data_IF_931294241806
#
_entry.id   IF_931294241806
#
_cell.length_a   1.000
_cell.length_b   1.000
_cell.length_c   1.000
_cell.angle_alpha   90.00
_cell.angle_beta   90.00
_cell.angle_gamma   90.00
#
_symmetry.space_group_name_H-M   'P 1'
#
loop_
_entity.id
_entity.type
_entity.pdbx_description
1 polymer ?
#
# COMPACT_ATOMS: atom_id res chain seq x y z
N UNK A 1 9.44 9.09 -13.57
CA UNK A 1 8.49 9.12 -13.58
C UNK A 1 7.12 10.01 -13.02
N UNK A 2 6.95 10.26 -14.34
CA UNK A 2 5.12 11.45 -13.88
C UNK A 2 4.56 10.24 -13.29
N UNK A 3 4.41 10.18 -11.81
CA UNK A 3 3.47 9.88 -11.00
C UNK A 3 3.06 10.99 -10.17
N UNK A 4 1.46 11.34 -10.00
CA UNK A 4 1.25 12.21 -9.35
C UNK A 4 1.21 11.33 -8.06
N UNK A 5 2.35 11.99 -6.54
CA UNK A 5 2.04 11.70 -4.96
C UNK A 5 0.96 12.60 -4.34
N UNK A 6 0.19 11.52 -3.86
CA UNK A 6 -0.55 12.16 -2.73
C UNK A 6 -0.85 11.66 -1.13
N UNK A 7 -0.97 12.17 -0.40
CA UNK A 7 -1.71 11.75 0.70
C UNK A 7 -2.71 11.71 0.95
N UNK A 8 -3.56 10.32 1.58
CA UNK A 8 -5.27 10.00 1.87
C UNK A 8 -5.37 11.31 2.91
N UNK A 9 -6.85 11.32 2.97
CA UNK A 9 -7.57 12.01 4.15
C UNK A 9 -8.58 11.02 4.41
N UNK A 10 -8.97 10.84 5.96
CA UNK A 10 -10.46 10.42 5.81
C UNK A 10 -11.68 11.58 5.37
N UNK A 11 -12.66 10.95 4.78
CA UNK A 11 -13.60 11.48 4.48
C UNK A 11 -14.60 12.21 5.55
N UNK A 12 -14.17 11.80 6.75
CA UNK A 12 -15.19 12.09 7.97
C UNK A 12 -14.57 13.40 8.44
N UNK A 13 -13.38 12.79 9.19
CA UNK A 13 -12.45 13.80 9.95
C UNK A 13 -11.26 14.72 9.50
N UNK A 14 -10.91 14.24 8.53
CA UNK A 14 -10.00 14.86 7.47
C UNK A 14 -8.68 14.61 8.27
N UNK A 15 -8.88 13.71 9.25
CA UNK A 15 -7.11 12.78 9.67
C UNK A 15 -6.91 11.69 8.28
N UNK A 16 -5.03 12.67 8.73
CA UNK A 16 -4.11 11.35 7.61
C UNK A 16 -4.07 10.16 8.43
N UNK A 17 -4.36 9.77 9.83
CA UNK A 17 -3.67 8.74 10.74
C UNK A 17 -5.02 7.93 10.31
N UNK A 18 -4.48 6.83 9.47
CA UNK A 18 -4.83 5.44 8.97
C UNK A 18 -4.23 3.91 9.32
N UNK A 19 -5.05 3.51 9.52
CA UNK A 19 -4.66 2.02 9.69
C UNK A 19 -4.99 0.87 8.65
N UNK A 20 -4.22 -0.02 8.24
CA UNK A 20 -4.80 -1.10 7.22
C UNK A 20 -4.88 -2.54 8.01
N UNK A 21 -6.19 -3.13 7.83
CA UNK A 21 -6.97 -3.96 8.57
C UNK A 21 -6.69 -4.96 7.21
N UNK A 22 -5.68 -6.31 7.05
CA UNK A 22 -6.15 -7.60 6.50
C UNK A 22 -6.76 -8.51 6.56
N UNK A 23 -7.74 -9.33 5.90
CA UNK A 23 -8.38 -10.17 6.09
C UNK A 23 -7.50 -11.45 4.48
N UNK A 24 -7.10 -12.48 5.30
CA UNK A 24 -7.01 -13.98 4.77
C UNK A 24 -7.67 -14.65 4.91
N UNK A 25 -8.23 -14.97 3.86
CA UNK A 25 -9.04 -16.33 3.51
C UNK A 25 -7.77 -17.21 2.22
N UNK A 26 -8.77 -18.84 2.77
CA UNK A 26 -8.15 -19.83 2.09
C UNK A 26 -8.48 -19.20 0.25
N UNK A 27 -7.41 -19.77 -0.27
CA UNK A 27 -7.77 -19.56 -1.56
C UNK A 27 -8.61 -18.33 -2.35
N UNK A 28 -8.48 -17.21 -1.62
CA UNK A 28 -8.95 -16.11 -2.06
C UNK A 28 -7.68 -14.85 -2.10
N UNK A 29 -7.89 -13.79 -3.09
CA UNK A 29 -6.66 -12.48 -2.59
C UNK A 29 -7.34 -12.03 -1.19
N UNK A 30 -5.81 -11.72 -0.78
CA UNK A 30 -6.24 -10.66 0.50
C UNK A 30 -6.28 -9.86 0.14
N UNK A 31 -7.80 -9.60 1.35
CA UNK A 31 -8.56 -8.23 1.28
C UNK A 31 -7.84 -6.98 2.12
N UNK A 32 -7.45 -5.85 1.96
CA UNK A 32 -7.49 -4.94 3.11
C UNK A 32 -8.64 -3.84 2.89
N UNK A 33 -8.47 -3.48 4.30
CA UNK A 33 -9.46 -2.52 4.51
C UNK A 33 -8.88 -1.54 5.67
N UNK A 34 -9.69 -0.31 5.42
CA UNK A 34 -8.62 0.89 5.90
C UNK A 34 -9.71 1.49 6.71
N UNK A 35 -9.21 2.04 7.65
CA UNK A 35 -10.14 2.56 8.85
C UNK A 35 -8.94 3.60 9.48
N UNK A 36 -10.17 4.81 9.88
CA UNK A 36 -9.25 5.86 10.33
C UNK A 36 -8.78 5.98 12.14
N UNK A 37 -7.67 6.18 11.99
CA UNK A 37 -7.87 6.08 13.52
C UNK A 37 -7.99 6.94 14.36
N UNK A 38 -8.19 7.68 13.76
CA UNK A 38 -9.01 9.27 14.99
C UNK A 38 -10.60 8.66 15.27
N UNK A 39 -11.77 8.78 13.81
CA UNK A 39 -12.96 8.73 14.32
C UNK A 39 -13.20 7.21 13.79
N UNK A 40 -12.52 6.18 13.67
CA UNK A 40 -12.90 4.73 13.49
C UNK A 40 -13.72 4.53 12.15
N UNK A 41 -13.84 5.12 11.59
CA UNK A 41 -14.81 4.66 10.41
C UNK A 41 -13.89 4.12 9.30
N UNK A 42 -14.74 3.60 8.50
CA UNK A 42 -14.28 2.84 7.27
C UNK A 42 -14.28 4.09 6.16
N UNK A 43 -12.79 3.84 5.63
CA UNK A 43 -12.12 4.37 4.67
C UNK A 43 -12.23 4.01 3.20
N UNK A 44 -11.53 3.07 3.00
CA UNK A 44 -11.13 2.39 1.63
C UNK A 44 -11.35 1.17 1.50
N UNK A 45 -11.81 0.19 0.56
CA UNK A 45 -11.08 -1.11 1.12
C UNK A 45 -10.48 -1.38 -0.66
N UNK A 46 -8.93 -2.03 -0.63
CA UNK A 46 -8.99 -3.04 -2.04
C UNK A 46 -8.51 -4.17 -1.78
N UNK A 47 -7.75 -4.62 -2.58
CA UNK A 47 -7.32 -6.08 -2.72
C UNK A 47 -5.96 -6.50 -3.34
N UNK A 48 -5.00 -7.09 -2.74
CA UNK A 48 -3.65 -7.06 -2.67
C UNK A 48 -3.39 -8.42 -3.65
N UNK A 49 -2.93 -7.77 -4.79
CA UNK A 49 -2.54 -8.59 -6.33
C UNK A 49 -0.95 -9.08 -5.35
N UNK A 50 0.01 -8.34 -5.05
CA UNK A 50 1.16 -8.58 -4.39
C UNK A 50 1.26 -7.81 -2.87
N UNK A 51 2.19 -8.37 -2.31
CA UNK A 51 2.29 -7.67 -1.30
C UNK A 51 4.27 -7.65 -1.22
N UNK A 52 4.39 -7.35 -0.40
CA UNK A 52 6.35 -6.63 0.18
C UNK A 52 6.36 -5.82 1.16
N UNK A 53 7.13 -6.37 2.23
CA UNK A 53 7.64 -5.85 3.61
C UNK A 53 8.96 -5.83 3.80
N UNK A 54 9.49 -5.05 4.60
CA UNK A 54 10.63 -5.29 5.29
C UNK A 54 11.00 -6.55 5.74
N UNK A 55 10.09 -7.06 6.47
CA UNK A 55 10.37 -8.58 7.47
C UNK A 55 10.78 -9.67 6.13
N UNK A 56 11.20 -10.77 7.14
CA UNK A 56 11.85 -11.87 6.28
C UNK A 56 11.06 -13.00 5.92
N UNK A 57 12.04 -13.09 4.48
CA UNK A 57 10.92 -14.36 3.86
C UNK A 57 9.94 -15.46 4.27
N UNK A 58 10.42 -15.95 5.28
CA UNK A 58 9.46 -16.37 6.84
C UNK A 58 8.12 -16.11 6.99
N UNK A 59 8.14 -14.64 7.24
CA UNK A 59 7.02 -14.17 7.65
C UNK A 59 5.87 -14.09 6.55
N UNK A 60 6.43 -13.74 5.37
CA UNK A 60 5.65 -13.86 4.19
C UNK A 60 5.26 -14.71 3.72
N UNK A 61 5.85 -16.37 3.87
CA UNK A 61 5.48 -17.04 3.49
C UNK A 61 4.34 -17.78 4.30
N UNK A 62 4.44 -18.13 5.64
CA UNK A 62 3.62 -17.85 6.56
C UNK A 62 2.00 -18.06 6.45
N UNK A 63 1.83 -16.55 5.72
CA UNK A 63 0.89 -15.84 5.50
C UNK A 63 -0.14 -15.67 4.16
N UNK A 64 0.61 -16.02 3.02
CA UNK A 64 0.30 -15.62 1.51
C UNK A 64 -0.19 -17.34 0.39
N UNK A 65 0.48 -18.44 1.26
CA UNK A 65 0.36 -19.83 0.22
C UNK A 65 -1.36 -20.18 -0.19
N UNK A 66 -1.25 -20.03 -1.26
CA UNK A 66 -2.17 -20.93 -2.19
C UNK A 66 -1.06 -21.05 -3.57
N UNK A 67 -0.03 -19.91 -3.64
CA UNK A 67 0.48 -19.81 -5.27
C UNK A 67 1.99 -20.50 -5.15
N UNK A 68 2.11 -21.90 -5.58
CA UNK A 68 3.13 -22.91 -6.06
C UNK A 68 4.31 -21.43 -6.51
N UNK A 69 5.31 -21.01 -6.16
CA UNK A 69 6.70 -20.38 -6.82
C UNK A 69 7.33 -21.06 -6.35
N UNK A 70 8.18 -21.06 -7.23
CA UNK A 70 10.05 -22.18 -7.13
C UNK A 70 10.71 -20.90 -5.99
N UNK A 71 11.31 -21.47 -5.02
CA UNK A 71 11.84 -20.50 -3.95
C UNK A 71 12.91 -19.89 -4.36
N UNK A 72 13.48 -19.71 -5.75
CA UNK A 72 14.74 -19.69 -6.06
C UNK A 72 14.63 -18.24 -7.19
N UNK A 73 12.71 -18.27 -7.44
CA UNK A 73 12.67 -16.99 -8.35
C UNK A 73 12.20 -16.09 -7.14
N UNK A 74 11.45 -16.44 -6.33
CA UNK A 74 11.11 -15.34 -5.16
C UNK A 74 12.35 -15.25 -4.52
N UNK A 75 13.35 -15.55 -4.45
CA UNK A 75 14.22 -14.99 -3.44
C UNK A 75 15.42 -13.73 -4.47
N UNK A 76 14.76 -13.87 -5.75
CA UNK A 76 15.50 -12.92 -6.53
C UNK A 76 15.06 -12.11 -7.08
N UNK A 77 13.36 -12.20 -7.10
CA UNK A 77 12.76 -10.78 -6.84
C UNK A 77 12.91 -10.07 -5.73
N UNK A 78 12.90 -10.85 -4.76
CA UNK A 78 12.52 -10.10 -3.10
C UNK A 78 13.82 -9.20 -3.15
N UNK A 79 15.22 -9.64 -3.31
CA UNK A 79 15.93 -9.52 -3.18
C UNK A 79 16.54 -7.77 -3.92
N UNK A 80 16.10 -7.74 -5.29
CA UNK A 80 16.06 -6.60 -6.09
C UNK A 80 15.28 -5.78 -6.09
N UNK A 81 14.16 -6.40 -5.24
CA UNK A 81 12.93 -5.39 -5.02
C UNK A 81 13.33 -4.13 -3.46
N UNK A 82 14.11 -5.29 -2.42
CA UNK A 82 14.52 -4.38 -0.96
C UNK A 82 15.01 -2.97 -1.56
N UNK A 83 15.86 -2.94 -2.45
CA UNK A 83 17.12 -1.61 -2.65
C UNK A 83 15.99 -0.83 -2.96
N UNK A 84 15.50 -1.42 -4.00
CA UNK A 84 14.37 -0.66 -5.37
C UNK A 84 13.51 0.12 -4.47
N UNK A 85 12.63 -0.74 -3.66
CA UNK A 85 11.73 -0.03 -3.11
C UNK A 85 11.73 1.15 -2.35
N UNK A 86 13.54 0.70 -1.51
CA UNK A 86 13.66 1.94 -0.47
C UNK A 86 14.10 2.86 -1.01
N UNK A 87 15.00 2.96 -2.18
CA UNK A 87 14.88 4.32 -3.06
C UNK A 87 13.40 4.75 -3.38
N UNK A 88 12.75 3.56 -4.01
CA UNK A 88 11.72 4.68 -4.53
C UNK A 88 10.70 5.37 -3.26
N UNK A 89 10.52 4.44 -1.98
CA UNK A 89 10.06 4.96 -0.59
C UNK A 89 11.02 6.60 -0.30
N UNK A 90 11.90 6.69 -0.39
CA UNK A 90 12.81 7.89 -0.21
C UNK A 90 12.33 8.92 -0.81
N UNK A 91 12.57 8.76 -2.21
CA UNK A 91 12.23 9.57 -3.23
C UNK A 91 10.70 10.37 -3.51
N UNK A 92 9.84 9.23 -2.69
CA UNK A 92 8.36 9.55 -2.73
C UNK A 92 7.89 10.14 -1.65
N UNK A 93 8.63 9.90 -0.28
CA UNK A 93 8.61 10.82 0.74
C UNK A 93 8.90 12.35 0.83
N UNK A 94 10.33 12.27 0.66
CA UNK A 94 10.84 13.76 -0.12
C UNK A 94 9.75 14.23 -1.25
N UNK A 95 9.30 14.19 -1.74
CA UNK A 95 8.49 14.60 -2.86
C UNK A 95 7.02 14.98 -2.02
N UNK A 96 6.54 14.44 -1.06
CA UNK A 96 5.47 14.95 -0.08
C UNK A 96 5.70 15.85 0.54
N UNK A 97 6.92 16.04 1.31
CA UNK A 97 7.42 16.72 2.16
C UNK A 97 7.20 18.23 1.44
N UNK A 98 8.03 17.93 0.11
CA UNK A 98 8.55 19.27 -0.47
C UNK A 98 7.07 19.95 -1.49
N UNK A 99 6.35 19.23 -1.40
CA UNK A 99 4.81 19.58 -2.73
C UNK A 99 4.05 20.92 -1.78
N UNK A 100 3.68 21.65 -2.21
CA UNK A 100 2.60 22.74 -2.01
C UNK A 100 1.19 22.08 -1.75
N UNK A 101 1.10 21.67 -2.56
CA UNK A 101 -0.88 20.97 -2.66
C UNK A 101 -0.34 19.25 -1.58
N UNK A 102 -0.44 19.70 -0.32
CA UNK A 102 -0.32 18.19 0.47
C UNK A 102 -1.74 16.85 0.48
N UNK A 103 -2.64 17.40 0.23
CA UNK A 103 -4.21 16.87 0.82
C UNK A 103 -5.02 16.81 0.24
N UNK A 104 -6.00 15.65 -0.90
CA UNK A 104 -6.72 15.83 -1.45
C UNK A 104 -7.61 14.34 -1.27
N UNK A 105 -8.70 13.83 -1.15
CA UNK A 105 -9.42 13.04 -1.05
C UNK A 105 -9.45 11.81 -1.94
N UNK A 106 -9.31 10.59 -1.96
CA UNK A 106 -9.19 9.38 -3.24
C UNK A 106 -10.15 9.78 -4.23
N UNK A 107 -11.40 10.07 -3.88
CA UNK A 107 -12.65 9.92 -4.43
C UNK A 107 -12.09 11.58 -5.66
N UNK A 108 -11.26 12.23 -5.21
CA UNK A 108 -11.14 13.74 -6.31
C UNK A 108 -9.74 13.39 -6.73
N UNK A 109 -9.18 12.25 -7.10
CA UNK A 109 -8.27 11.92 -7.53
C UNK A 109 -8.65 11.17 -8.88
N UNK A 110 -9.44 10.05 -8.32
CA UNK A 110 -9.97 8.98 -9.41
C UNK A 110 -10.40 10.01 -10.60
N UNK A 111 -11.19 11.30 -10.42
CA UNK A 111 -11.92 11.92 -11.49
C UNK A 111 -10.61 12.77 -12.40
N UNK A 112 -9.62 13.21 -11.54
CA UNK A 112 -8.08 13.78 -12.40
C UNK A 112 -7.71 13.00 -13.04
N UNK A 113 -7.83 11.73 -13.60
CA UNK A 113 -7.21 10.46 -14.16
C UNK A 113 -8.31 9.90 -15.63
N UNK A 114 -9.36 10.74 -15.57
CA UNK A 114 -10.46 10.80 -16.43
C UNK A 114 -10.42 11.40 -18.35
N UNK A 115 -9.58 12.55 -17.65
CA UNK A 115 -9.20 13.86 -18.35
C UNK A 115 -7.47 13.38 -18.97
#
# INVERSE_FOLDING_TARGET
>A
MKGKIRREHCPKCHETNMENILLFRAHEPVRVYVRCTNCKSFTARYTLERYLSDKTYQSYLENLLPVRLSGKKVNEELEFLSEEVKNEFETITNALESAEEKDRKIEELIIDTEE
#
